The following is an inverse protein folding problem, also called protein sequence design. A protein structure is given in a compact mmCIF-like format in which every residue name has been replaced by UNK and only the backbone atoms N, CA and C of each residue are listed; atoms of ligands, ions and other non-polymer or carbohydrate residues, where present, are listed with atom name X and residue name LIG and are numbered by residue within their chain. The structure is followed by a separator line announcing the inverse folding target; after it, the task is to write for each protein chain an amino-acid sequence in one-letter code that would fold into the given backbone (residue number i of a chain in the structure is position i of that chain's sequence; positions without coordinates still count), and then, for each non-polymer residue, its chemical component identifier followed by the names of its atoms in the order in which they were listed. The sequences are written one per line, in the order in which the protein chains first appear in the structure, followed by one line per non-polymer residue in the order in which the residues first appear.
data_IF_931474622566
#
_entry.id   IF_931474622566
#
_cell.length_a   1.000
_cell.length_b   1.000
_cell.length_c   1.000
_cell.angle_alpha   90.00
_cell.angle_beta   90.00
_cell.angle_gamma   90.00
#
_symmetry.space_group_name_H-M   'P 1'
#
loop_
_entity.id
_entity.type
_entity.pdbx_description
1 polymer ?
#
# COMPACT_ATOMS: atom_id res chain seq x y z
N UNK A 1 14.48 3.47 24.24
CA UNK A 1 14.95 1.99 24.92
C UNK A 1 14.03 1.03 26.16
N UNK A 2 14.22 1.74 27.37
CA UNK A 2 13.46 1.87 28.36
C UNK A 2 11.89 1.33 28.39
N UNK A 3 11.31 2.65 27.66
CA UNK A 3 9.65 2.42 27.49
C UNK A 3 9.48 1.14 26.40
N UNK A 4 10.27 1.01 25.34
CA UNK A 4 10.15 -0.03 24.60
C UNK A 4 10.52 -1.46 25.51
N UNK A 5 11.34 -1.30 26.32
CA UNK A 5 11.27 -2.82 26.71
C UNK A 5 10.57 -3.23 28.11
N UNK A 6 9.98 -1.78 28.42
CA UNK A 6 8.99 -2.35 29.60
C UNK A 6 7.25 -2.74 28.71
N UNK A 7 7.10 -2.27 27.62
CA UNK A 7 5.79 -2.51 26.82
C UNK A 7 5.90 -3.95 26.44
N UNK A 8 7.22 -4.05 26.22
CA UNK A 8 6.77 -6.20 25.73
C UNK A 8 6.62 -6.56 26.89
N UNK A 9 7.07 -6.02 28.28
CA UNK A 9 6.95 -7.42 29.52
C UNK A 9 5.02 -7.04 29.24
N UNK A 10 4.36 -6.43 29.63
CA UNK A 10 2.96 -6.17 29.80
C UNK A 10 2.57 -7.37 28.31
N UNK A 11 3.26 -6.81 27.45
CA UNK A 11 2.59 -7.85 26.55
C UNK A 11 2.76 -9.13 26.61
N UNK A 12 3.82 -9.86 27.01
CA UNK A 12 4.70 -11.12 27.36
C UNK A 12 4.13 -11.73 28.51
N UNK A 13 3.93 -10.94 29.71
CA UNK A 13 2.75 -10.86 31.18
C UNK A 13 1.43 -11.70 30.63
N UNK A 14 0.62 -11.13 29.48
CA UNK A 14 -0.58 -11.25 29.38
C UNK A 14 -1.36 -12.47 29.34
N UNK A 15 -0.90 -13.33 28.92
CA UNK A 15 -1.53 -15.25 29.10
C UNK A 15 -1.18 -15.47 30.44
N UNK A 16 0.11 -15.05 31.42
CA UNK A 16 0.60 -15.72 32.83
C UNK A 16 -0.76 -15.06 33.91
N UNK A 17 -2.17 -14.35 33.14
CA UNK A 17 -3.17 -14.43 34.36
C UNK A 17 -4.04 -15.16 33.93
N UNK A 18 -4.57 -16.03 35.06
CA UNK A 18 -5.18 -16.87 34.83
C UNK A 18 -7.12 -16.63 34.25
N UNK A 19 -7.60 -15.49 34.09
CA UNK A 19 -8.40 -15.12 33.57
C UNK A 19 -8.24 -14.96 31.68
N UNK A 20 -7.06 -14.71 31.38
CA UNK A 20 -6.59 -15.06 29.76
C UNK A 20 -5.79 -16.17 29.72
N UNK A 21 -5.33 -16.98 30.38
CA UNK A 21 -4.41 -18.24 30.30
C UNK A 21 -5.51 -18.61 29.47
N UNK A 22 -7.05 -18.97 29.53
CA UNK A 22 -8.15 -19.76 29.47
C UNK A 22 -8.67 -19.33 27.79
N UNK A 23 -8.28 -17.71 27.38
CA UNK A 23 -8.55 -17.67 26.04
C UNK A 23 -7.88 -18.59 24.88
N UNK A 24 -8.65 -18.62 24.04
CA UNK A 24 -8.35 -20.27 23.09
C UNK A 24 -7.12 -19.95 22.02
N UNK A 25 -5.97 -20.24 21.83
CA UNK A 25 -5.24 -19.96 21.27
C UNK A 25 -5.07 -20.47 19.77
N UNK A 26 -4.66 -19.70 18.74
CA UNK A 26 -4.38 -20.40 17.40
C UNK A 26 -3.65 -21.75 17.55
N UNK A 27 -3.64 -22.93 16.73
CA UNK A 27 -2.79 -24.14 16.81
C UNK A 27 -2.72 -24.78 18.51
N UNK A 28 -3.60 -24.63 19.08
CA UNK A 28 -3.84 -25.45 20.49
C UNK A 28 -4.94 -25.92 20.01
N UNK A 29 -4.99 -26.68 20.73
CA UNK A 29 -7.01 -27.94 20.36
C UNK A 29 -8.04 -27.22 20.67
N UNK A 30 -8.10 -25.54 21.00
CA UNK A 30 -9.17 -25.06 21.07
C UNK A 30 -9.69 -24.42 19.15
N UNK A 31 -10.81 -24.66 19.45
CA UNK A 31 -11.54 -24.48 18.20
C UNK A 31 -11.83 -23.24 17.82
N UNK A 32 -11.26 -22.85 16.39
CA UNK A 32 -12.15 -21.40 16.09
C UNK A 32 -12.80 -22.28 14.78
N UNK A 33 -13.69 -20.55 14.58
CA UNK A 33 -13.42 -19.48 15.15
C UNK A 33 -14.16 -19.62 16.57
N UNK A 34 -13.66 -18.20 17.40
CA UNK A 34 -13.85 -18.12 18.51
C UNK A 34 -14.35 -16.40 19.05
N UNK A 35 -15.27 -16.52 20.23
CA UNK A 35 -15.90 -15.09 20.45
C UNK A 35 -15.25 -14.83 21.68
N UNK A 36 -14.52 -13.82 21.52
CA UNK A 36 -14.18 -13.12 22.93
C UNK A 36 -14.60 -11.87 22.96
N UNK A 37 -15.38 -11.37 24.32
CA UNK A 37 -16.35 -10.28 24.54
C UNK A 37 -15.64 -9.73 25.91
N UNK A 38 -16.39 -8.29 26.30
CA UNK A 38 -15.69 -8.27 27.60
C UNK A 38 -14.66 -7.30 27.60
N UNK A 39 -13.92 -7.23 26.48
CA UNK A 39 -12.85 -6.30 26.20
C UNK A 39 -12.73 -5.15 26.16
N UNK A 40 -12.43 -3.78 26.40
CA UNK A 40 -12.41 -2.41 26.04
C UNK A 40 -11.81 -2.29 24.75
N UNK A 41 -11.25 -1.27 24.12
CA UNK A 41 -10.38 -1.03 22.91
C UNK A 41 -9.33 -1.01 23.49
N UNK A 42 -8.87 -0.86 24.16
CA UNK A 42 -7.46 -0.93 24.46
C UNK A 42 -7.21 -2.56 24.91
N UNK A 43 -7.58 -3.12 25.55
CA UNK A 43 -7.55 -4.65 25.70
C UNK A 43 -7.40 -5.32 24.94
N UNK A 44 -8.45 -5.21 23.78
CA UNK A 44 -8.27 -5.28 22.19
C UNK A 44 -7.47 -5.90 21.36
N UNK A 45 -6.59 -4.35 21.62
CA UNK A 45 -5.17 -3.88 20.80
C UNK A 45 -3.96 -4.96 21.67
N UNK A 46 -3.92 -4.77 23.07
CA UNK A 46 -3.36 -5.66 24.12
C UNK A 46 -3.47 -7.27 23.95
N UNK A 47 -4.23 -7.72 23.74
CA UNK A 47 -4.67 -9.02 23.27
C UNK A 47 -4.07 -9.35 22.49
N UNK A 48 -4.49 -8.64 20.95
CA UNK A 48 -4.00 -9.01 19.74
C UNK A 48 -2.10 -8.82 19.51
N UNK A 49 -1.86 -7.58 20.33
CA UNK A 49 -0.44 -7.84 20.37
C UNK A 49 0.51 -8.91 21.23
N UNK A 50 -0.51 -9.48 22.10
CA UNK A 50 -0.03 -10.67 22.59
C UNK A 50 -0.26 -12.12 22.08
N UNK A 51 -1.14 -12.24 21.21
CA UNK A 51 -1.10 -13.31 20.33
C UNK A 51 -0.57 -13.54 19.10
N UNK A 52 -0.04 -12.14 19.09
CA UNK A 52 0.98 -12.28 17.92
C UNK A 52 2.44 -12.68 18.39
N UNK A 53 2.56 -11.84 19.46
CA UNK A 53 4.37 -12.07 20.73
C UNK A 53 4.08 -13.91 20.34
N UNK A 54 2.77 -14.59 21.18
CA UNK A 54 3.59 -15.58 21.69
C UNK A 54 3.04 -16.53 20.39
N UNK A 55 2.75 -15.94 19.22
CA UNK A 55 2.35 -17.00 18.60
C UNK A 55 3.87 -16.92 17.20
N UNK A 56 4.48 -16.10 17.20
CA UNK A 56 5.16 -15.13 16.39
C UNK A 56 4.74 -15.24 14.97
N UNK A 57 3.73 -15.25 14.60
CA UNK A 57 2.57 -15.32 13.07
C UNK A 57 2.27 -13.74 12.93
N UNK A 58 2.26 -13.52 11.64
CA UNK A 58 1.77 -12.08 11.51
C UNK A 58 0.18 -11.99 11.76
N UNK A 59 -0.30 -10.99 12.01
CA UNK A 59 -1.71 -10.57 12.47
C UNK A 59 -2.37 -9.48 11.35
N UNK A 60 -3.57 -10.23 10.76
CA UNK A 60 -4.61 -8.99 9.86
C UNK A 60 -5.76 -9.07 10.79
N UNK A 61 -5.91 -7.17 11.34
CA UNK A 61 -7.10 -7.38 11.90
C UNK A 61 -8.27 -6.58 11.59
N UNK A 62 -9.43 -6.77 11.70
CA UNK A 62 -10.15 -6.44 10.32
C UNK A 62 -10.98 -5.56 11.09
N UNK A 63 -11.19 -4.12 11.25
CA UNK A 63 -11.83 -2.50 11.77
C UNK A 63 -13.16 -2.98 10.85
N UNK A 64 -14.29 -2.41 11.46
CA UNK A 64 -15.51 -1.92 10.58
C UNK A 64 -15.05 -0.31 9.98
N UNK A 65 -14.44 0.49 10.32
CA UNK A 65 -14.05 1.88 9.44
C UNK A 65 -12.92 2.10 9.83
N UNK A 66 -12.14 3.17 9.15
CA UNK A 66 -10.81 3.90 8.96
C UNK A 66 -10.82 4.39 10.23
N UNK A 67 -11.58 4.82 10.81
CA UNK A 67 -10.86 5.96 12.72
C UNK A 67 -10.75 4.98 13.52
N UNK A 68 -11.62 3.46 13.23
CA UNK A 68 -11.07 2.45 14.13
C UNK A 68 -10.04 1.76 13.98
N UNK A 69 -9.85 1.57 12.63
CA UNK A 69 -8.64 0.93 12.08
C UNK A 69 -7.21 2.16 12.58
N UNK A 70 -7.25 3.00 12.06
CA UNK A 70 -6.25 4.29 12.75
C UNK A 70 -6.02 3.89 14.09
N UNK A 71 -7.07 4.17 15.15
CA UNK A 71 -6.77 4.35 17.11
C UNK A 71 -6.17 2.55 17.07
N UNK A 72 -6.95 2.02 16.59
CA UNK A 72 -6.10 0.63 16.80
C UNK A 72 -5.11 -0.09 16.60
N UNK A 73 -4.51 0.88 15.51
CA UNK A 73 -2.87 0.17 14.71
C UNK A 73 -2.46 1.20 15.76
N UNK A 74 -2.55 2.30 15.97
CA UNK A 74 -1.90 2.81 17.08
C UNK A 74 -1.73 2.56 18.81
N UNK A 75 -2.34 1.87 18.75
CA UNK A 75 -2.49 1.40 20.16
C UNK A 75 -1.91 -0.47 20.01
N UNK A 76 -2.00 -0.63 18.87
CA UNK A 76 -1.00 -2.39 18.68
C UNK A 76 0.30 -2.10 18.42
N UNK A 77 0.91 -1.04 17.66
CA UNK A 77 2.30 -0.50 17.55
C UNK A 77 2.74 0.10 19.23
N UNK A 78 1.85 1.21 19.60
CA UNK A 78 2.37 0.92 21.13
C UNK A 78 2.56 0.02 22.20
N UNK A 79 1.71 -1.13 21.89
CA UNK A 79 1.83 -2.85 22.37
C UNK A 79 3.54 -3.45 22.37
N UNK A 80 3.00 -3.66 20.35
CA UNK A 80 4.09 -4.46 19.78
C UNK A 80 5.11 -4.19 20.04
N UNK A 81 5.43 -2.78 19.98
CA UNK A 81 6.86 -2.38 19.03
C UNK A 81 7.23 -2.19 18.13
N UNK A 82 6.04 -3.03 16.96
CA UNK A 82 6.07 -3.27 16.15
C UNK A 82 5.60 -2.05 14.76
N UNK A 83 6.26 -2.23 13.59
CA UNK A 83 5.62 -1.48 12.48
C UNK A 83 4.02 -2.26 12.02
N UNK A 84 2.87 -1.42 11.88
CA UNK A 84 1.88 -1.88 11.17
C UNK A 84 1.35 -1.23 10.42
N UNK A 85 0.68 -1.62 9.21
CA UNK A 85 -0.16 -1.13 7.86
C UNK A 85 -1.28 -0.68 7.95
N UNK A 86 -1.84 0.19 7.32
CA UNK A 86 -3.36 0.65 7.38
C UNK A 86 -3.51 0.32 5.83
N UNK A 87 -4.81 -0.49 5.85
CA UNK A 87 -5.41 -0.71 4.98
C UNK A 87 -7.10 -0.99 4.22
N UNK A 88 -7.03 0.60 3.93
CA UNK A 88 -8.41 0.49 3.74
C UNK A 88 -8.65 0.33 2.47
N UNK A 89 -10.46 0.76 2.21
CA UNK A 89 -10.73 1.29 0.53
C UNK A 89 -9.96 2.10 -0.44
N UNK A 90 -9.56 2.07 -1.06
CA UNK A 90 -9.65 3.50 -1.87
C UNK A 90 -10.40 3.82 -2.84
N UNK A 91 -10.88 5.67 -2.73
CA UNK A 91 -11.88 5.86 -2.82
C UNK A 91 -12.18 5.73 -4.53
N UNK A 92 -13.20 5.26 -4.75
CA UNK A 92 -13.98 5.04 -6.17
C UNK A 92 -14.22 6.22 -6.78
N UNK A 93 -13.38 7.40 -7.51
CA UNK A 93 -13.64 8.24 -8.53
C UNK A 93 -14.42 8.28 -9.66
N UNK A 94 -15.97 8.87 -9.93
CA UNK A 94 -16.46 8.42 -11.15
C UNK A 94 -16.50 9.67 -12.15
N UNK A 95 -15.25 10.12 -12.08
CA UNK A 95 -14.80 11.66 -13.21
C UNK A 95 -14.36 10.89 -13.44
N UNK A 96 -13.71 12.14 -14.12
CA UNK A 96 -12.57 11.50 -15.75
C UNK A 96 -11.23 11.40 -14.65
N UNK A 97 -9.85 10.38 -14.95
CA UNK A 97 -9.18 9.78 -13.75
C UNK A 97 -7.64 11.00 -14.02
N UNK A 98 -7.84 12.23 -14.73
CA UNK A 98 -7.21 13.03 -15.24
C UNK A 98 -7.11 14.01 -13.44
N UNK A 99 -8.41 14.27 -12.10
CA UNK A 99 -8.32 15.30 -11.20
C UNK A 99 -8.13 14.38 -10.13
N UNK A 100 -8.34 13.06 -10.34
CA UNK A 100 -8.49 12.47 -9.20
C UNK A 100 -7.48 12.46 -7.82
N UNK A 101 -7.10 12.53 -6.79
CA UNK A 101 -6.27 12.35 -6.37
C UNK A 101 -6.32 10.75 -6.04
N UNK A 102 -4.87 10.10 -6.51
CA UNK A 102 -4.50 8.56 -6.07
C UNK A 102 -4.04 8.62 -4.92
N UNK A 103 -4.12 8.95 -3.84
CA UNK A 103 -3.35 9.26 -2.29
C UNK A 103 -3.53 8.47 -1.83
N UNK A 104 -4.90 7.76 -1.84
CA UNK A 104 -5.68 6.77 -1.09
C UNK A 104 -5.28 5.21 -1.62
N UNK A 105 -4.90 5.09 -3.05
CA UNK A 105 -4.62 4.09 -3.98
C UNK A 105 -3.22 3.92 -3.51
N UNK A 106 -2.19 4.95 -3.66
CA UNK A 106 -1.00 4.35 -3.13
C UNK A 106 -0.59 4.31 -1.86
N UNK A 107 -1.45 5.23 -0.72
CA UNK A 107 -0.99 4.12 0.67
C UNK A 107 -1.15 2.83 0.89
N UNK A 108 -2.52 2.87 0.13
CA UNK A 108 -2.79 0.89 0.12
C UNK A 108 -1.59 0.13 -1.06
N UNK A 109 -1.04 0.53 -1.98
CA UNK A 109 -0.25 0.15 -3.01
C UNK A 109 1.20 0.05 -1.31
N UNK A 110 1.60 0.86 -0.99
CA UNK A 110 2.65 0.69 0.00
C UNK A 110 2.51 -0.05 1.40
N UNK A 111 1.52 -0.17 1.69
CA UNK A 111 0.63 -0.99 2.52
C UNK A 111 0.88 -2.48 2.33
N UNK A 112 0.15 -2.73 0.80
CA UNK A 112 0.34 -4.57 0.39
C UNK A 112 1.70 -5.26 0.01
N UNK A 113 2.33 -3.93 -0.46
CA UNK A 113 4.17 -3.95 -0.71
C UNK A 113 4.60 -4.47 0.30
N UNK A 114 4.66 -3.66 2.00
CA UNK A 114 4.92 -4.15 3.20
C UNK A 114 4.71 -5.46 3.83
N UNK A 115 3.33 -6.09 3.34
CA UNK A 115 2.66 -7.32 3.55
C UNK A 115 3.53 -8.53 2.39
N UNK A 116 3.78 -8.35 1.66
CA UNK A 116 4.89 -8.60 0.61
C UNK A 116 6.27 -8.68 1.07
N UNK A 117 6.44 -8.20 1.88
CA UNK A 117 8.04 -8.09 2.30
C UNK A 117 8.12 -8.52 4.17
N UNK A 118 6.38 -9.48 4.50
CA UNK A 118 6.40 -9.78 4.84
C UNK A 118 6.28 -8.97 6.69
N UNK A 119 5.41 -7.76 6.64
CA UNK A 119 4.88 -6.99 7.61
C UNK A 119 4.62 -7.93 8.60
N UNK A 120 4.47 -7.76 9.68
CA UNK A 120 4.12 -8.23 10.82
C UNK A 120 2.87 -8.18 11.19
N UNK A 121 2.19 -7.02 10.66
CA UNK A 121 0.46 -6.70 11.52
C UNK A 121 0.03 -5.68 10.77
N UNK A 122 -1.14 -5.34 9.92
CA UNK A 122 -2.12 -5.33 8.91
C UNK A 122 -3.19 -5.01 9.96
N UNK A 123 -3.82 -3.83 9.93
CA UNK A 123 -5.36 -3.43 9.66
C UNK A 123 -5.77 -3.02 8.62
N UNK A 124 -7.02 -3.57 8.56
CA UNK A 124 -7.41 -3.75 7.79
C UNK A 124 -9.44 -3.04 7.49
N UNK A 125 -9.69 -2.29 7.00
CA UNK A 125 -11.09 -2.28 7.17
C UNK A 125 -11.48 -3.45 6.25
N UNK A 126 -12.87 -3.66 6.68
CA UNK A 126 -13.96 -4.50 5.62
C UNK A 126 -14.09 -4.62 4.28
N UNK A 127 -14.11 -2.94 4.02
CA UNK A 127 -14.07 -2.79 2.35
C UNK A 127 -12.94 -2.68 1.81
N UNK A 128 -11.24 -2.40 2.91
CA UNK A 128 -10.43 -2.68 1.93
C UNK A 128 -10.33 -4.20 2.22
N UNK A 129 -10.75 -4.28 2.33
CA UNK A 129 -10.68 -6.57 2.38
C UNK A 129 -11.12 -6.84 1.45
N UNK A 130 -12.49 -6.54 1.18
CA UNK A 130 -13.60 -7.12 0.12
C UNK A 130 -12.88 -6.22 -1.55
N UNK A 131 -12.19 -5.14 -1.59
CA UNK A 131 -11.51 -4.43 -2.57
C UNK A 131 -10.16 -5.43 -3.00
N UNK A 132 -10.80 -5.84 -4.51
CA UNK A 132 -9.29 -6.65 -5.11
C UNK A 132 -8.16 -5.45 -5.53
N UNK A 133 -7.30 -6.25 -5.03
CA UNK A 133 -5.70 -5.24 -5.71
C UNK A 133 -5.03 -5.50 -6.64
N UNK A 134 -3.91 -5.15 -7.16
CA UNK A 134 -3.09 -5.81 -7.96
C UNK A 134 -2.16 -6.90 -7.49
N UNK A 135 -2.47 -8.00 -8.06
CA UNK A 135 -1.74 -9.28 -7.94
C UNK A 135 -0.39 -9.28 -7.52
N UNK A 136 -0.16 -10.10 -6.16
CA UNK A 136 1.17 -10.19 -5.64
C UNK A 136 2.60 -10.04 -6.85
N UNK A 137 2.22 -11.09 -7.73
CA UNK A 137 3.68 -11.24 -8.54
C UNK A 137 3.63 -9.89 -9.96
N UNK A 138 2.70 -9.29 -9.85
CA UNK A 138 2.77 -7.77 -10.79
C UNK A 138 3.68 -6.89 -9.75
N UNK A 139 2.95 -6.70 -8.61
CA UNK A 139 3.58 -5.50 -7.47
C UNK A 139 4.90 -6.01 -7.25
N UNK A 140 5.44 -7.31 -6.99
CA UNK A 140 7.36 -7.78 -7.25
C UNK A 140 7.85 -7.45 -8.59
N UNK A 141 6.75 -7.25 -9.50
CA UNK A 141 7.53 -7.23 -10.90
C UNK A 141 7.95 -5.68 -11.41
N UNK A 142 6.83 -4.87 -10.98
CA UNK A 142 6.52 -3.57 -10.78
C UNK A 142 8.04 -2.69 -9.89
N UNK A 143 7.90 -3.23 -8.93
CA UNK A 143 8.97 -3.15 -7.75
C UNK A 143 10.23 -2.82 -8.21
N UNK A 144 11.14 -1.85 -7.68
CA UNK A 144 12.73 -1.97 -7.97
C UNK A 144 12.92 -1.27 -6.88
N UNK A 145 14.58 -1.04 -7.39
CA UNK A 145 15.34 -0.72 -6.10
C UNK A 145 16.54 0.06 -7.05
N UNK A 146 16.58 1.41 -6.64
CA UNK A 146 17.55 2.33 -7.09
C UNK A 146 18.93 2.13 -5.72
N UNK A 147 20.09 1.98 -6.28
CA UNK A 147 21.59 1.80 -4.78
C UNK A 147 22.56 2.98 -5.37
N UNK A 148 22.51 3.80 -4.51
CA UNK A 148 23.78 4.45 -5.03
C UNK A 148 24.84 4.20 -5.33
N UNK A 149 25.16 4.74 -6.34
CA UNK A 149 26.61 4.64 -6.84
C UNK A 149 26.17 3.30 -8.28
N UNK A 150 24.96 3.04 -8.63
CA UNK A 150 24.66 1.78 -9.41
C UNK A 150 24.34 2.40 -10.55
N UNK A 151 24.86 2.05 -11.75
CA UNK A 151 24.96 2.02 -13.06
C UNK A 151 23.36 1.66 -13.86
N UNK A 152 22.47 2.93 -13.84
CA UNK A 152 21.13 3.05 -14.34
C UNK A 152 21.08 4.20 -15.16
N UNK A 153 20.95 3.94 -16.50
CA UNK A 153 20.53 5.42 -17.34
C UNK A 153 19.46 5.88 -16.78
N UNK A 154 19.44 6.99 -16.57
CA UNK A 154 18.26 7.97 -16.38
C UNK A 154 16.67 7.81 -17.10
N UNK A 155 17.03 7.52 -18.59
CA UNK A 155 15.74 7.68 -19.59
C UNK A 155 14.84 5.82 -18.89
N UNK A 156 16.15 5.00 -18.62
CA UNK A 156 15.20 3.85 -18.20
C UNK A 156 14.48 3.44 -16.91
N UNK A 157 15.02 4.71 -16.12
CA UNK A 157 14.34 4.70 -14.86
C UNK A 157 12.74 5.34 -15.15
N UNK A 158 13.01 6.57 -16.15
CA UNK A 158 11.75 7.36 -16.43
C UNK A 158 10.40 6.65 -16.96
N UNK A 159 11.24 5.74 -18.15
CA UNK A 159 10.16 4.75 -18.53
C UNK A 159 9.80 3.94 -17.67
N UNK A 160 10.13 3.35 -16.82
CA UNK A 160 9.83 2.40 -15.61
C UNK A 160 8.66 2.95 -15.08
N UNK A 161 8.92 4.51 -14.33
CA UNK A 161 8.04 5.24 -13.90
C UNK A 161 6.81 4.91 -14.59
N UNK A 162 7.03 5.56 -15.80
CA UNK A 162 5.57 5.91 -16.62
C UNK A 162 5.15 4.61 -16.67
N UNK A 163 5.00 3.49 -17.32
CA UNK A 163 5.27 2.25 -17.03
C UNK A 163 4.61 1.93 -15.95
N UNK A 164 5.10 2.18 -14.72
CA UNK A 164 4.61 2.17 -12.98
C UNK A 164 2.81 3.32 -12.88
N UNK A 165 2.70 3.76 -13.84
CA UNK A 165 1.21 5.05 -13.86
C UNK A 165 2.14 6.09 -12.89
N UNK A 166 3.23 6.29 -12.94
CA UNK A 166 3.69 7.73 -12.47
C UNK A 166 3.51 9.08 -13.49
N UNK A 167 2.89 10.01 -13.01
CA UNK A 167 2.54 11.12 -13.79
C UNK A 167 3.97 12.34 -13.67
N UNK A 168 4.26 12.50 -14.91
CA UNK A 168 5.33 13.66 -15.37
C UNK A 168 4.85 14.74 -15.16
N UNK A 169 5.84 15.88 -14.05
CA UNK A 169 4.97 16.80 -13.71
C UNK A 169 6.37 17.92 -13.65
N UNK A 170 6.00 19.24 -13.73
CA UNK A 170 7.48 19.98 -13.82
C UNK A 170 8.29 20.03 -12.53
N UNK A 171 7.26 19.54 -11.53
CA UNK A 171 8.17 19.90 -10.05
C UNK A 171 7.15 18.53 -8.95
N UNK A 172 7.71 17.95 -8.09
CA UNK A 172 6.95 16.60 -7.60
C UNK A 172 6.28 17.51 -6.65
N UNK A 173 5.21 17.51 -6.21
CA UNK A 173 4.31 17.89 -5.21
C UNK A 173 3.58 16.84 -4.52
N UNK A 174 3.38 15.70 -5.02
CA UNK A 174 2.68 14.70 -4.26
C UNK A 174 3.15 13.18 -4.89
N UNK A 175 2.38 12.31 -4.20
CA UNK A 175 2.60 10.87 -4.85
C UNK A 175 2.43 10.27 -6.23
N UNK A 176 3.03 9.47 -6.89
CA UNK A 176 2.51 9.34 -8.19
C UNK A 176 3.64 9.72 -8.96
N UNK A 177 4.18 11.12 -8.53
CA UNK A 177 4.33 12.33 -9.42
C UNK A 177 6.26 12.16 -9.75
N UNK A 178 6.67 12.28 -10.75
CA UNK A 178 7.92 12.63 -11.32
C UNK A 178 8.52 13.98 -11.82
N UNK A 179 9.38 14.03 -11.77
CA UNK A 179 10.25 15.01 -12.60
C UNK A 179 11.79 14.91 -12.77
N UNK A 180 12.26 15.33 -14.56
CA UNK A 180 13.16 14.97 -14.79
C UNK A 180 13.92 16.47 -15.14
N UNK A 181 15.08 16.67 -14.58
CA UNK A 181 15.83 17.79 -14.94
C UNK A 181 17.22 17.58 -15.13
N UNK A 182 17.26 18.06 -16.04
CA UNK A 182 19.60 17.57 -16.24
C UNK A 182 19.79 16.14 -15.86
N UNK A 183 20.56 15.91 -14.95
CA UNK A 183 21.15 14.93 -14.42
C UNK A 183 20.46 14.29 -13.05
N UNK A 184 19.00 15.32 -12.83
CA UNK A 184 18.55 15.01 -11.11
C UNK A 184 17.17 14.19 -11.73
N UNK A 185 16.48 13.32 -11.26
CA UNK A 185 15.16 12.53 -11.27
C UNK A 185 14.88 12.85 -10.04
N UNK A 186 13.61 13.34 -9.77
CA UNK A 186 12.59 13.18 -8.70
C UNK A 186 11.48 12.89 -8.64
N UNK A 187 11.09 12.01 -8.02
CA UNK A 187 9.86 11.42 -7.56
C UNK A 187 9.29 10.86 -6.31
N UNK A 188 7.75 10.57 -6.65
CA UNK A 188 7.27 10.29 -4.43
C UNK A 188 6.53 9.00 -4.97
N UNK A 189 6.96 8.40 -4.27
CA UNK A 189 6.98 7.17 -4.38
C UNK A 189 6.11 6.25 -3.45
N UNK A 190 4.86 5.55 -3.51
CA UNK A 190 3.74 5.20 -2.54
C UNK A 190 5.11 4.26 -1.22
N UNK A 191 6.43 3.90 -1.23
CA UNK A 191 7.17 3.15 -0.37
C UNK A 191 7.48 4.56 0.50
N UNK A 192 7.32 5.77 0.49
CA UNK A 192 7.45 6.57 1.11
C UNK A 192 6.84 8.05 1.99
N UNK A 193 6.88 7.99 3.40
CA UNK A 193 6.45 9.66 3.18
C UNK A 193 6.74 10.81 2.74
N UNK A 194 8.12 11.01 2.10
CA UNK A 194 8.69 11.72 1.31
C UNK A 194 9.36 11.22 -0.19
N UNK A 195 8.84 12.38 -0.65
CA UNK A 195 10.14 12.20 -1.90
C UNK A 195 11.30 12.20 -2.30
N UNK A 196 11.78 11.37 -3.45
CA UNK A 196 13.27 10.64 -3.26
C UNK A 196 13.86 11.68 -4.63
N UNK A 197 14.93 12.00 -4.91
CA UNK A 197 16.32 12.71 -5.18
C UNK A 197 16.92 11.94 -5.58
N UNK A 198 17.06 11.59 -7.04
CA UNK A 198 18.21 10.67 -7.26
C UNK A 198 19.22 11.95 -8.30
N UNK A 199 20.18 11.55 -8.13
CA UNK A 199 21.36 12.43 -8.95
C UNK A 199 22.03 11.61 -10.22
N UNK A 200 22.74 11.96 -10.87
CA UNK A 200 23.19 11.14 -11.90
C UNK A 200 24.39 11.95 -12.33
N UNK A 201 25.44 11.01 -12.26
CA UNK A 201 26.48 11.28 -13.26
C UNK A 201 26.69 10.76 -15.31
N UNK A 202 25.76 11.20 -15.99
CA UNK A 202 25.81 10.39 -17.19
C UNK A 202 24.75 9.03 -16.66
N UNK A 203 25.43 8.05 -16.72
CA UNK A 203 24.56 6.26 -16.60
C UNK A 203 24.09 6.41 -15.27
N UNK A 204 25.47 6.91 -14.14
CA UNK A 204 25.61 6.75 -12.99
C UNK A 204 24.38 7.18 -12.15
N UNK A 205 24.71 6.75 -10.93
CA UNK A 205 23.66 6.65 -9.69
C UNK A 205 25.06 7.92 -8.67
N UNK A 206 25.00 9.45 -8.87
CA UNK A 206 25.63 10.33 -7.64
C UNK A 206 25.43 10.27 -6.06
N UNK A 207 23.72 10.29 -6.52
CA UNK A 207 23.43 10.32 -4.93
C UNK A 207 21.63 10.26 -4.68
N UNK A 208 21.34 9.73 -3.74
CA UNK A 208 20.12 9.42 -3.40
C UNK A 208 19.07 10.22 -2.11
N UNK A 209 18.76 10.92 -1.91
CA UNK A 209 17.91 11.80 -1.24
C UNK A 209 16.69 11.78 -0.89
N UNK A 210 16.29 11.95 0.36
CA UNK A 210 14.53 12.71 0.76
C UNK A 210 14.80 13.82 0.17
N UNK A 211 14.06 14.84 -0.31
CA UNK A 211 13.62 16.40 0.04
C UNK A 211 12.10 16.60 0.24
N UNK A 212 12.20 18.09 0.69
CA UNK A 212 10.91 18.45 1.08
C UNK A 212 10.25 19.09 0.08
N UNK A 213 9.00 19.08 -0.10
CA UNK A 213 7.85 19.50 -1.35
C UNK A 213 8.00 20.66 -1.28
N UNK A 214 7.83 21.35 -0.08
CA UNK A 214 7.78 22.76 -0.23
C UNK A 214 8.68 24.01 -0.35
N UNK A 215 10.10 23.09 0.37
CA UNK A 215 11.14 23.78 -0.29
C UNK A 215 12.20 23.61 -1.07
N UNK A 216 12.03 22.13 -1.59
CA UNK A 216 12.37 21.60 -2.58
C UNK A 216 14.00 21.13 -2.37
N UNK A 217 14.11 21.18 -0.97
CA UNK A 217 15.45 21.23 -0.41
C UNK A 217 15.78 19.79 0.24
N UNK A 218 16.81 18.68 0.32
CA UNK A 218 17.00 17.79 0.49
C UNK A 218 17.24 17.74 2.31
N UNK A 219 17.06 16.16 2.84
CA UNK A 219 16.91 16.21 4.07
C UNK A 219 17.74 15.20 4.37
N UNK A 220 16.99 14.09 4.05
CA UNK A 220 17.97 12.71 4.65
C UNK A 220 18.62 12.36 3.59
N UNK A 221 19.99 11.47 3.67
CA UNK A 221 20.47 11.21 2.30
C UNK A 221 20.19 9.62 2.65
N UNK A 222 20.00 8.89 1.30
CA UNK A 222 19.62 7.66 1.40
C UNK A 222 20.99 6.51 0.54
N UNK A 223 21.12 5.32 1.05
CA UNK A 223 21.74 4.18 0.56
C UNK A 223 21.18 3.76 -0.92
N UNK A 224 20.08 3.88 -0.97
CA UNK A 224 18.84 3.31 -1.96
C UNK A 224 17.71 3.64 -1.62
N UNK A 225 16.57 3.16 -2.49
CA UNK A 225 15.47 3.97 -2.24
C UNK A 225 14.41 2.69 -3.43
N UNK A 226 13.68 2.52 -3.16
CA UNK A 226 12.10 1.67 -3.51
C UNK A 226 11.25 2.31 -3.95
N UNK A 227 11.09 2.01 -5.66
CA UNK A 227 10.03 2.39 -6.72
C UNK A 227 9.31 1.68 -6.72
N UNK A 228 7.93 1.54 -6.03
CA UNK A 228 6.43 1.05 -6.17
C UNK A 228 6.09 1.54 -7.11
N UNK A 229 4.96 0.85 -8.06
CA UNK A 229 3.75 1.31 -8.79
C UNK A 229 3.36 2.46 -8.16
N UNK A 230 2.73 3.21 -9.21
CA UNK A 230 1.73 4.58 -8.55
C UNK A 230 0.33 4.15 -8.80
N UNK A 231 -0.18 3.20 -9.41
CA UNK A 231 -1.55 2.72 -9.44
C UNK A 231 -1.59 1.40 -9.72
N UNK A 232 -2.80 0.80 -9.23
CA UNK A 232 -2.72 -0.81 -9.58
C UNK A 232 -3.29 -1.04 -10.36
N UNK A 233 -3.53 -0.46 -11.07
CA UNK A 233 -4.63 -0.81 -12.44
C UNK A 233 -3.37 -0.51 -13.37
N UNK A 234 -2.23 -1.14 -14.43
CA UNK A 234 -1.39 -1.02 -14.88
C UNK A 234 -1.73 -1.24 -16.05
N UNK A 235 -1.95 -0.80 -17.49
CA UNK A 235 -2.89 -1.33 -19.42
C UNK A 235 -1.68 -2.09 -19.53
N UNK A 236 -0.48 -1.52 -19.68
CA UNK A 236 0.46 -1.90 -20.08
C UNK A 236 0.88 -3.54 -19.27
N UNK A 237 0.75 -3.83 -18.21
CA UNK A 237 0.98 -5.26 -17.51
C UNK A 237 -0.07 -6.14 -17.79
N UNK A 238 -1.01 -5.83 -18.44
CA UNK A 238 -2.55 -6.74 -18.61
C UNK A 238 -1.66 -8.09 -19.38
N UNK A 239 -2.60 -9.25 -19.13
CA UNK A 239 -1.98 -10.40 -20.20
C UNK A 239 -2.88 -10.51 -21.38
N UNK A 240 -1.43 -10.11 -22.39
CA UNK A 240 -1.70 -9.35 -23.46
C UNK A 240 -1.58 -8.50 -24.32
N UNK A 241 -1.24 -7.62 -22.75
CA UNK A 241 -1.01 -6.31 -23.01
C UNK A 241 -2.35 -4.98 -23.17
N UNK A 242 -1.81 -3.91 -23.51
CA UNK A 242 -3.29 -2.83 -23.64
C UNK A 242 -4.46 -2.46 -24.47
N UNK A 243 -4.00 -3.37 -25.82
CA UNK A 243 -4.66 -4.08 -26.45
C UNK A 243 -5.55 -5.64 -26.25
N UNK A 244 -4.89 -6.28 -25.57
CA UNK A 244 -5.93 -7.21 -25.01
C UNK A 244 -6.68 -6.66 -24.16
N UNK A 245 -6.56 -5.95 -23.06
CA UNK A 245 -7.22 -4.90 -21.89
C UNK A 245 -8.48 -4.31 -22.92
N UNK A 246 -8.27 -3.70 -23.74
CA UNK A 246 -9.40 -2.81 -24.11
C UNK A 246 -10.73 -3.68 -25.13
N UNK A 247 -9.78 -4.51 -25.55
CA UNK A 247 -10.62 -5.77 -26.53
C UNK A 247 -11.59 -6.65 -25.84
N UNK A 248 -11.36 -6.97 -24.35
CA UNK A 248 -11.93 -7.05 -22.92
C UNK A 248 -13.03 -6.38 -21.96
N UNK A 249 -12.25 -4.96 -22.27
CA UNK A 249 -13.23 -3.99 -21.69
C UNK A 249 -14.45 -3.43 -22.88
N UNK A 250 -14.42 -3.74 -24.25
CA UNK A 250 -15.25 -3.79 -25.01
C UNK A 250 -16.27 -4.80 -25.02
N UNK A 251 -15.69 -6.01 -24.98
CA UNK A 251 -16.14 -7.28 -24.77
C UNK A 251 -17.78 -7.40 -23.48
N UNK A 252 -17.30 -6.67 -22.20
CA UNK A 252 -17.93 -6.43 -21.27
C UNK A 252 -18.86 -5.15 -21.71
N UNK A 253 -18.37 -4.35 -22.31
CA UNK A 253 -19.62 -3.24 -22.75
C UNK A 253 -20.87 -3.82 -23.33
N UNK A 254 -20.35 -4.71 -24.28
CA UNK A 254 -21.21 -5.19 -25.44
C UNK A 254 -22.26 -6.17 -24.41
N UNK A 255 -21.67 -6.83 -23.31
CA UNK A 255 -22.49 -7.66 -21.92
C UNK A 255 -23.44 -6.78 -21.32
N UNK A 256 -23.02 -5.63 -20.86
CA UNK A 256 -23.84 -4.94 -20.26
C UNK A 256 -24.48 -3.98 -20.88
N UNK A 257 -24.63 -3.74 -22.41
CA UNK A 257 -25.61 -3.07 -23.18
C UNK A 257 -26.24 -4.09 -23.52
N UNK A 258 -26.50 -4.91 -23.43
CA UNK A 258 -27.35 -6.55 -23.41
C UNK A 258 -28.67 -6.63 -22.10
N UNK A 259 -27.73 -6.01 -21.49
CA UNK A 259 -28.92 -6.22 -19.94
C UNK A 259 -30.30 -5.31 -20.19
N UNK A 260 -31.35 -5.52 -20.31
CA UNK A 260 -32.63 -4.64 -20.07
C UNK A 260 -32.79 -4.10 -19.08
N UNK A 261 -32.94 -2.96 -18.71
CA UNK A 261 -33.53 -1.93 -17.80
C UNK A 261 -32.97 -1.66 -16.61
N UNK A 262 -31.73 -1.09 -16.75
CA UNK A 262 -31.22 0.10 -15.89
C UNK A 262 -30.56 1.07 -16.35
N UNK A 263 -30.68 2.33 -16.58
CA UNK A 263 -29.47 3.30 -17.23
C UNK A 263 -28.23 3.27 -16.02
N UNK A 264 -28.26 2.59 -15.13
CA UNK A 264 -27.02 1.91 -14.83
C UNK A 264 -26.12 1.19 -16.04
N UNK A 265 -26.71 0.35 -16.08
CA UNK A 265 -26.21 -0.36 -17.33
C UNK A 265 -25.75 0.18 -19.09
N UNK A 266 -26.34 0.93 -19.08
CA UNK A 266 -25.90 2.19 -20.22
C UNK A 266 -24.86 3.18 -19.73
N UNK A 267 -24.93 3.87 -18.92
CA UNK A 267 -23.84 3.93 -18.32
C UNK A 267 -22.33 3.39 -18.40
N UNK A 268 -22.61 2.49 -17.60
CA UNK A 268 -21.46 1.53 -17.50
C UNK A 268 -21.08 0.98 -18.96
N UNK A 269 -21.94 0.62 -19.80
CA UNK A 269 -21.34 0.52 -21.23
C UNK A 269 -20.51 1.34 -21.88
N UNK A 270 -21.19 2.79 -21.36
CA UNK A 270 -20.57 3.91 -22.03
C UNK A 270 -19.04 4.02 -21.32
N UNK A 271 -19.23 3.81 -20.62
CA UNK A 271 -17.38 3.92 -19.49
C UNK A 271 -16.56 2.82 -19.88
N UNK A 272 -16.76 1.62 -19.98
CA UNK A 272 -16.39 0.91 -20.58
C UNK A 272 -15.58 0.71 -21.91
N UNK A 273 -16.34 1.41 -22.94
CA UNK A 273 -15.88 2.09 -24.01
C UNK A 273 -14.83 3.22 -24.12
N UNK A 274 -15.52 3.93 -23.08
CA UNK A 274 -14.53 5.25 -23.17
C UNK A 274 -13.14 4.31 -22.55
N UNK A 275 -12.93 3.86 -21.45
CA UNK A 275 -11.69 3.12 -21.14
C UNK A 275 -11.00 2.13 -22.03
N UNK A 276 -11.68 1.75 -23.31
CA UNK A 276 -11.19 0.63 -24.09
C UNK A 276 -10.29 1.73 -25.40
N UNK A 277 -10.64 2.94 -25.39
CA UNK A 277 -10.12 3.38 -26.38
C UNK A 277 -8.79 4.16 -25.80
#
# INVERSE_FOLDING_TARGET
MYKMMQQSFLTREFFNNPETAAIPMPGESGRFPALISGLSAIHRAHFMAAVREKTGRPLIVVSPDETAAEALMGDLVAFSGLEAELICSREFTFFSADAASRQAEQKRIGALYALLKGAPVAVVTAAGLMQRAMPPEILRRTAFTIEDGAGVPPADVEDALLRGGYTRAEQVEGPGQFSRRGGILDFFSPAYPAPVRVEFWGDDVDGISFFDVGSQRRTERLSGCAVLPAAETLPSLYKGGAAALAATLGALADRASKRRGDGTSEKLAASLREDAE
#
